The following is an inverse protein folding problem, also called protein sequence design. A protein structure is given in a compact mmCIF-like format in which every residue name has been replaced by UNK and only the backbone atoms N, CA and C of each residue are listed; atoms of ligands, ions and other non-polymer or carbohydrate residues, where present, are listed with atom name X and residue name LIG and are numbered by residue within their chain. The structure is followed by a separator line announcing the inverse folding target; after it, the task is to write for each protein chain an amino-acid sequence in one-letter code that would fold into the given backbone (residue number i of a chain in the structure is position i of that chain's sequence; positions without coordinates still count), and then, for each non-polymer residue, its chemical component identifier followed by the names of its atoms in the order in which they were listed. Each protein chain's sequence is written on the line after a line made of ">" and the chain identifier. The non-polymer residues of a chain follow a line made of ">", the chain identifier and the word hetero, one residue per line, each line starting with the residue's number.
data_IF_541940039547
#
_entry.id   IF_541940039547
#
_cell.length_a   1.000
_cell.length_b   1.000
_cell.length_c   1.000
_cell.angle_alpha   90.00
_cell.angle_beta   90.00
_cell.angle_gamma   90.00
#
_symmetry.space_group_name_H-M   'P 1'
#
loop_
_entity.id
_entity.type
_entity.pdbx_description
1 polymer ?
#
# COMPACT_ATOMS: atom_id res chain seq x y z
N UNK A 1 -21.96 -3.53 -14.32
CA UNK A 1 -20.35 -3.29 -14.05
C UNK A 1 -19.58 -3.08 -14.92
N UNK A 2 -18.47 -2.56 -14.07
CA UNK A 2 -17.04 -2.27 -15.16
C UNK A 2 -16.76 -3.13 -15.17
N UNK A 3 -16.82 -4.25 -14.81
CA UNK A 3 -16.02 -6.26 -15.26
C UNK A 3 -16.46 -7.26 -15.93
N UNK A 4 -18.03 -6.40 -16.17
CA UNK A 4 -18.99 -7.34 -17.46
C UNK A 4 -18.15 -6.88 -18.53
N UNK A 5 -17.23 -7.06 -19.36
CA UNK A 5 -16.82 -7.10 -20.59
C UNK A 5 -16.73 -9.02 -21.50
N UNK A 6 -18.00 -9.05 -22.08
CA UNK A 6 -18.03 -10.26 -23.24
C UNK A 6 -16.91 -10.00 -24.05
N UNK A 7 -16.02 -9.20 -24.32
CA UNK A 7 -14.97 -9.11 -25.15
C UNK A 7 -13.66 -9.92 -24.53
N UNK A 8 -13.70 -10.28 -23.42
CA UNK A 8 -12.70 -10.74 -23.11
C UNK A 8 -12.64 -11.88 -22.20
N UNK A 9 -13.58 -13.05 -22.38
CA UNK A 9 -14.10 -13.95 -21.34
C UNK A 9 -12.85 -15.02 -21.11
N UNK A 10 -12.18 -15.15 -21.84
CA UNK A 10 -10.96 -16.18 -22.01
C UNK A 10 -10.00 -15.75 -20.92
N UNK A 11 -9.90 -13.88 -20.59
CA UNK A 11 -8.56 -13.21 -20.91
C UNK A 11 -8.34 -12.33 -19.46
N UNK A 12 -8.35 -12.49 -18.34
CA UNK A 12 -8.30 -11.77 -16.96
C UNK A 12 -7.61 -10.79 -16.81
N UNK A 13 -6.41 -10.46 -17.65
CA UNK A 13 -5.57 -9.76 -17.62
C UNK A 13 -5.57 -8.65 -18.81
N UNK A 14 -6.73 -8.89 -19.66
CA UNK A 14 -7.16 -7.76 -20.78
C UNK A 14 -8.11 -7.42 -20.17
N UNK A 15 -9.35 -8.68 -19.19
CA UNK A 15 -10.23 -7.75 -18.32
C UNK A 15 -9.90 -6.56 -17.77
N UNK A 16 -8.82 -6.72 -16.63
CA UNK A 16 -8.15 -5.61 -15.83
C UNK A 16 -7.97 -4.95 -16.25
N UNK A 17 -7.35 -4.94 -17.66
CA UNK A 17 -6.24 -3.56 -18.42
C UNK A 17 -7.01 -2.36 -18.49
N UNK A 18 -8.34 -3.36 -19.43
CA UNK A 18 -9.48 -2.16 -20.15
C UNK A 18 -10.34 -1.80 -18.66
N UNK A 19 -10.67 -2.39 -17.75
CA UNK A 19 -11.41 -2.11 -16.64
C UNK A 19 -10.50 -0.74 -16.12
N UNK A 20 -9.19 -0.75 -15.81
CA UNK A 20 -8.42 0.17 -15.25
C UNK A 20 -8.22 1.71 -16.26
N UNK A 21 -7.88 1.39 -17.19
CA UNK A 21 -7.87 2.75 -18.38
C UNK A 21 -9.45 3.12 -17.92
N UNK A 22 -10.59 2.63 -17.88
CA UNK A 22 -11.82 3.35 -17.62
C UNK A 22 -12.21 4.06 -16.88
N UNK A 23 -11.49 3.26 -15.25
CA UNK A 23 -11.35 4.13 -14.35
C UNK A 23 -10.63 4.99 -14.02
N UNK A 24 -9.36 5.11 -14.86
CA UNK A 24 -8.75 6.04 -15.04
C UNK A 24 -9.12 7.24 -15.71
N UNK A 25 -9.87 6.93 -16.57
CA UNK A 25 -10.67 7.90 -17.42
C UNK A 25 -11.95 8.86 -16.58
N UNK A 26 -12.26 7.86 -16.24
CA UNK A 26 -13.52 8.21 -15.30
C UNK A 26 -13.27 9.26 -13.85
N UNK A 27 -11.89 9.05 -13.11
CA UNK A 27 -11.00 9.49 -12.56
C UNK A 27 -10.82 11.19 -12.92
N UNK A 28 -10.55 11.30 -13.82
CA UNK A 28 -9.90 12.28 -15.25
C UNK A 28 -11.27 13.08 -15.29
N UNK A 29 -12.21 12.80 -16.08
CA UNK A 29 -13.42 13.34 -16.51
C UNK A 29 -14.19 13.92 -15.20
N UNK A 30 -14.25 12.97 -14.71
CA UNK A 30 -14.89 13.67 -13.20
C UNK A 30 -14.44 14.53 -12.32
N UNK A 31 -13.26 14.60 -12.88
CA UNK A 31 -11.94 15.40 -11.80
C UNK A 31 -12.21 14.60 -9.85
N UNK A 32 -12.43 13.69 -10.08
CA UNK A 32 -12.23 13.32 -8.69
C UNK A 32 -11.44 12.06 -8.19
N UNK A 33 -10.74 11.92 -7.27
CA UNK A 33 -9.82 11.27 -6.62
C UNK A 33 -10.65 9.86 -6.35
N UNK A 34 -9.75 8.48 -7.10
CA UNK A 34 -10.48 7.32 -7.44
C UNK A 34 -9.47 6.37 -6.62
N UNK A 35 -9.61 5.71 -5.48
CA UNK A 35 -9.11 4.74 -4.31
C UNK A 35 -9.46 3.24 -5.35
N UNK A 36 -8.77 3.11 -5.10
CA UNK A 36 -8.76 1.04 -6.24
C UNK A 36 -8.08 0.30 -4.39
N UNK A 37 -8.56 -0.62 -4.15
CA UNK A 37 -7.94 -1.71 -2.93
C UNK A 37 -7.77 -2.69 -3.77
N UNK A 38 -6.03 -3.57 -4.28
CA UNK A 38 -6.04 -4.26 -4.83
C UNK A 38 -5.12 -5.61 -3.75
N UNK A 39 -5.61 -6.79 -4.13
CA UNK A 39 -5.45 -7.94 -3.11
C UNK A 39 -3.43 -8.42 -3.76
N UNK A 40 -2.74 -8.33 -2.78
CA UNK A 40 -1.01 -9.02 -3.32
C UNK A 40 -1.68 -10.39 -3.65
N UNK A 41 -0.21 -11.14 -4.40
CA UNK A 41 -0.32 -12.50 -4.74
C UNK A 41 0.26 -12.72 -3.73
N UNK A 42 -0.28 -14.38 -3.27
CA UNK A 42 0.60 -15.16 -2.28
C UNK A 42 1.89 -15.15 -2.25
N UNK A 43 2.23 -15.53 -3.36
CA UNK A 43 3.79 -15.26 -3.87
C UNK A 43 4.26 -14.32 -3.29
N UNK A 44 4.07 -13.34 -3.22
CA UNK A 44 4.83 -12.00 -2.16
C UNK A 44 4.80 -12.16 -0.78
N UNK A 45 3.44 -13.15 -0.20
CA UNK A 45 3.53 -13.05 1.50
C UNK A 45 4.84 -13.04 2.03
N UNK A 46 5.77 -13.70 1.63
CA UNK A 46 6.62 -13.77 2.35
C UNK A 46 8.12 -12.93 1.84
N UNK A 47 7.98 -12.07 1.37
CA UNK A 47 8.64 -10.83 0.34
C UNK A 47 8.48 -9.59 0.59
N UNK A 48 9.01 -8.79 0.34
CA UNK A 48 8.83 -7.45 0.50
C UNK A 48 7.66 -6.95 -0.38
N UNK A 49 6.23 -6.06 -0.09
CA UNK A 49 5.45 -5.96 -1.41
C UNK A 49 6.59 -4.56 -1.85
N UNK A 50 6.58 -5.07 -3.01
CA UNK A 50 7.40 -4.15 -3.89
C UNK A 50 6.11 -3.59 -5.26
N UNK A 51 6.17 -2.67 -5.98
CA UNK A 51 5.14 -2.04 -7.27
C UNK A 51 4.58 -3.26 -7.35
N UNK A 52 5.24 -4.46 -8.05
CA UNK A 52 4.69 -5.23 -8.96
C UNK A 52 3.86 -6.70 -8.20
N UNK A 53 3.87 -6.20 -6.72
CA UNK A 53 3.57 -7.34 -6.04
C UNK A 53 1.61 -7.46 -5.65
N UNK A 54 1.26 -6.97 -6.28
CA UNK A 54 -0.78 -6.84 -6.46
C UNK A 54 -0.93 -8.03 -7.87
N UNK A 55 -2.04 -8.41 -7.67
CA UNK A 55 -2.30 -9.11 -8.61
C UNK A 55 -2.60 -8.47 -9.50
N UNK A 56 -2.51 -9.29 -10.90
CA UNK A 56 -2.69 -7.96 -12.43
C UNK A 56 -1.89 -6.81 -12.44
N UNK A 57 -0.99 -6.59 -11.52
CA UNK A 57 -0.35 -5.46 -11.16
C UNK A 57 0.39 -4.39 -12.90
N UNK A 58 0.48 -5.39 -13.36
CA UNK A 58 1.70 -4.41 -14.84
C UNK A 58 0.20 -2.97 -15.30
N UNK A 59 -1.06 -3.31 -15.27
CA UNK A 59 -1.83 -2.46 -15.85
C UNK A 59 -1.95 -1.36 -14.49
N UNK A 60 -2.23 -2.42 -13.26
CA UNK A 60 -2.86 -0.88 -12.47
C UNK A 60 -1.64 0.05 -12.12
N UNK A 61 -0.76 -0.33 -11.39
CA UNK A 61 0.25 0.17 -11.50
C UNK A 61 0.58 1.59 -12.31
N UNK A 62 0.70 0.79 -14.14
CA UNK A 62 1.27 2.02 -14.56
C UNK A 62 0.11 2.76 -14.72
N UNK A 63 -1.24 2.59 -14.81
CA UNK A 63 -2.67 3.53 -15.11
C UNK A 63 -2.38 4.45 -13.96
N UNK A 64 -2.02 4.37 -12.20
CA UNK A 64 -2.17 4.52 -11.06
C UNK A 64 -1.01 5.66 -11.03
N UNK A 65 -1.76 6.92 -10.55
CA UNK A 65 -0.87 7.91 -10.13
C UNK A 65 0.37 7.76 -8.74
N UNK A 66 -0.70 6.80 -8.10
CA UNK A 66 0.31 6.59 -6.37
C UNK A 66 -0.65 4.96 -6.14
N UNK A 67 0.75 4.72 -5.88
CA UNK A 67 0.48 3.37 -5.33
C UNK A 67 1.43 3.14 -3.77
N UNK A 68 0.64 2.82 -3.14
CA UNK A 68 0.40 2.53 -1.42
C UNK A 68 0.63 0.84 -1.36
N UNK A 69 1.27 0.70 -0.38
CA UNK A 69 1.21 -1.20 0.17
C UNK A 69 1.12 -1.06 1.62
N UNK A 70 0.32 -1.75 2.52
CA UNK A 70 0.46 -2.05 3.34
C UNK A 70 0.81 -3.38 3.98
N UNK A 71 2.26 -3.34 5.06
CA UNK A 71 2.63 -3.92 5.53
C UNK A 71 2.18 -3.83 7.46
N UNK A 72 2.52 -5.27 7.62
CA UNK A 72 2.83 -5.07 9.01
C UNK A 72 4.37 -5.41 9.71
N UNK A 73 4.57 -4.31 10.22
CA UNK A 73 6.15 -4.55 11.08
C UNK A 73 5.90 -6.30 11.53
N UNK A 74 7.36 -7.10 11.42
CA UNK A 74 7.45 -8.06 12.26
C UNK A 74 9.06 -7.82 12.72
N UNK A 75 9.40 -9.31 13.00
CA UNK A 75 11.05 -9.33 13.90
C UNK A 75 11.41 -9.71 12.30
N UNK A 76 10.74 -9.60 11.27
CA UNK A 76 11.77 -9.71 10.05
C UNK A 76 12.56 -8.27 9.36
N UNK A 77 11.27 -7.56 9.22
CA UNK A 77 11.56 -6.05 8.62
C UNK A 77 11.88 -5.20 9.61
N UNK A 78 11.56 -5.03 10.53
CA UNK A 78 11.84 -3.68 11.38
C UNK A 78 12.69 -3.39 11.86
N UNK A 79 13.67 -3.53 11.24
CA UNK A 79 15.37 -3.13 11.24
C UNK A 79 15.41 -2.24 10.21
N UNK A 80 14.80 -2.16 8.82
CA UNK A 80 14.72 -1.35 7.55
C UNK A 80 14.07 -0.34 8.29
N UNK A 81 13.23 0.42 9.10
CA UNK A 81 11.73 1.05 9.90
C UNK A 81 12.85 2.10 10.47
N UNK A 82 14.14 1.78 11.43
CA UNK A 82 14.53 2.45 12.45
C UNK A 82 14.14 1.78 13.24
N UNK A 83 12.78 0.77 13.71
CA UNK A 83 12.06 0.55 14.49
C UNK A 83 13.18 -0.27 15.61
N UNK A 84 12.53 -0.13 17.13
CA UNK A 84 12.98 -1.38 17.70
C UNK A 84 12.44 -2.67 18.19
N UNK A 85 12.78 -3.47 18.60
CA UNK A 85 12.38 -4.55 18.69
C UNK A 85 11.50 -4.27 20.26
N UNK A 86 12.24 -3.74 20.83
CA UNK A 86 11.27 -3.09 22.07
C UNK A 86 9.81 -2.14 21.85
N UNK A 87 10.19 -1.23 20.97
CA UNK A 87 8.59 -0.36 19.97
C UNK A 87 7.51 -1.54 19.69
N UNK A 88 7.78 -2.58 19.18
CA UNK A 88 7.13 -3.53 18.38
C UNK A 88 6.30 -4.22 19.64
N UNK A 89 7.03 -4.83 21.11
CA UNK A 89 6.49 -5.81 21.96
C UNK A 89 5.43 -4.23 22.50
N UNK A 90 6.02 -3.42 22.95
CA UNK A 90 5.15 -2.58 24.01
C UNK A 90 3.96 -2.11 23.38
N UNK A 91 3.82 -1.69 21.65
CA UNK A 91 2.54 -1.70 21.33
C UNK A 91 1.63 -3.28 21.19
N UNK A 92 2.03 -4.23 21.04
CA UNK A 92 1.86 -5.81 21.08
C UNK A 92 1.10 -5.75 22.10
N UNK A 93 1.64 -5.25 23.16
CA UNK A 93 0.83 -5.26 24.73
C UNK A 93 -0.33 -4.33 24.74
N UNK A 94 -0.53 -3.23 24.29
CA UNK A 94 -1.65 -2.68 24.19
C UNK A 94 -2.73 -2.99 22.91
N UNK A 95 -2.63 -4.47 22.53
CA UNK A 95 -3.25 -4.79 21.38
C UNK A 95 -2.86 -3.88 19.97
N UNK A 96 -1.83 -3.48 19.87
CA UNK A 96 -1.84 -2.61 18.50
C UNK A 96 -0.74 -3.56 17.82
N UNK A 97 -0.62 -3.87 16.50
CA UNK A 97 -0.34 -4.12 15.58
C UNK A 97 0.75 -2.57 14.82
N UNK A 98 1.80 -2.88 14.70
CA UNK A 98 2.46 -1.84 13.86
C UNK A 98 2.47 -1.72 12.64
N UNK A 99 2.14 -1.14 11.67
CA UNK A 99 1.88 -1.12 10.01
C UNK A 99 2.74 0.01 9.94
N UNK A 100 3.21 -0.57 8.15
CA UNK A 100 3.71 0.91 7.73
C UNK A 100 2.85 0.85 6.43
N UNK A 101 2.96 1.71 5.86
CA UNK A 101 2.35 2.36 4.80
C UNK A 101 3.31 3.01 3.46
N UNK A 102 3.46 1.79 3.25
CA UNK A 102 4.88 2.28 1.34
C UNK A 102 4.07 2.88 0.37
N UNK A 103 4.57 4.41 0.21
CA UNK A 103 4.45 4.78 -0.80
C UNK A 103 5.40 4.01 -1.73
N UNK A 104 4.86 3.63 -2.90
CA UNK A 104 5.83 2.67 -3.99
C UNK A 104 6.00 3.66 -5.06
N UNK A 105 4.87 4.45 -5.50
CA UNK A 105 4.87 5.24 -6.10
C UNK A 105 4.24 6.58 -6.31
N UNK A 106 4.79 7.60 -6.48
CA UNK A 106 3.99 8.87 -6.52
C UNK A 106 4.76 9.63 -7.88
N UNK A 107 3.80 9.69 -8.71
CA UNK A 107 4.01 10.59 -10.00
C UNK A 107 4.61 11.53 -10.26
N UNK A 108 4.46 12.69 -8.67
CA UNK A 108 4.80 13.77 -8.85
C UNK A 108 5.25 14.27 -7.69
N UNK A 109 6.15 13.62 -6.97
CA UNK A 109 6.44 14.04 -5.67
C UNK A 109 7.85 12.30 -5.18
N UNK A 110 7.87 12.39 -3.95
CA UNK A 110 8.81 11.83 -2.94
C UNK A 110 7.91 10.67 -2.74
N UNK A 111 8.97 9.07 -3.21
CA UNK A 111 8.67 8.08 -2.36
C UNK A 111 8.53 7.48 -1.02
N UNK A 112 8.31 6.98 -0.03
CA UNK A 112 8.42 7.24 1.14
C UNK A 112 7.64 6.02 2.34
N UNK A 113 7.06 6.16 3.53
CA UNK A 113 6.24 5.67 4.31
C UNK A 113 6.07 6.69 5.36
N UNK A 114 5.10 5.57 5.99
CA UNK A 114 4.21 6.72 6.96
C UNK A 114 3.77 5.36 7.81
N UNK A 115 4.48 5.07 9.14
CA UNK A 115 4.00 4.10 10.22
C UNK A 115 2.45 4.57 10.57
N UNK A 116 2.53 3.28 11.21
CA UNK A 116 0.46 3.36 11.55
C UNK A 116 0.05 2.52 12.60
N UNK A 117 -0.90 2.93 13.35
CA UNK A 117 -0.93 2.19 14.85
C UNK A 117 -2.28 1.52 14.39
N UNK A 118 -2.45 -0.14 14.51
CA UNK A 118 -3.48 -0.67 14.12
C UNK A 118 -3.84 -0.80 15.78
N UNK A 119 -5.04 -0.66 15.58
CA UNK A 119 -5.76 -0.94 17.24
C UNK A 119 -6.51 -1.82 16.93
N UNK A 120 -6.25 -3.25 17.58
CA UNK A 120 -7.15 -4.69 17.36
C UNK A 120 -8.86 -4.93 17.99
N UNK A 121 -9.15 -4.13 18.61
CA UNK A 121 -9.90 -3.64 19.53
C UNK A 121 -11.29 -2.90 18.99
N UNK A 122 -10.70 -1.83 18.06
CA UNK A 122 -11.62 -1.15 17.65
C UNK A 122 -11.37 -1.20 16.06
N UNK A 123 -10.35 -1.49 15.47
CA UNK A 123 -10.16 -1.99 14.01
C UNK A 123 -10.10 -0.34 13.29
N UNK A 124 -9.30 0.45 14.00
CA UNK A 124 -8.82 1.85 13.35
C UNK A 124 -7.61 1.83 13.46
N UNK A 125 -7.07 2.54 11.95
CA UNK A 125 -5.73 2.45 12.01
C UNK A 125 -5.72 4.59 11.99
N UNK A 126 -4.46 4.83 13.09
CA UNK A 126 -3.78 6.49 13.08
C UNK A 126 -2.09 6.30 12.94
N UNK A 127 -1.90 7.64 12.52
CA UNK A 127 -0.53 7.84 12.82
C UNK A 127 0.10 7.54 14.37
N UNK A 128 1.41 6.54 13.91
CA UNK A 128 2.21 6.13 14.47
C UNK A 128 2.88 7.47 15.35
N UNK A 129 3.02 7.35 16.71
CA UNK A 129 4.05 8.41 17.39
C UNK A 129 5.17 8.49 16.84
N UNK A 130 5.82 6.68 16.36
CA UNK A 130 6.62 6.92 15.89
C UNK A 130 7.27 7.72 14.81
N UNK A 131 6.58 8.14 14.10
CA UNK A 131 6.75 9.31 12.86
C UNK A 131 7.73 10.04 13.25
N UNK A 132 7.48 11.03 14.30
CA UNK A 132 8.06 12.25 15.02
C UNK A 132 9.31 11.83 15.20
N UNK A 133 10.22 11.13 15.14
CA UNK A 133 11.35 10.33 15.88
C UNK A 133 12.14 10.21 14.79
N UNK A 134 11.46 9.62 13.37
CA UNK A 134 11.80 9.06 11.91
C UNK A 134 12.18 9.89 11.43
N UNK A 135 11.81 11.46 11.53
CA UNK A 135 11.31 12.76 10.81
C UNK A 135 13.02 13.46 11.18
N UNK A 136 13.40 13.24 12.39
CA UNK A 136 14.49 13.66 12.59
C UNK A 136 15.67 13.10 12.08
N UNK A 137 15.60 12.24 11.88
CA UNK A 137 17.08 11.41 10.90
C UNK A 137 17.07 11.94 9.38
N UNK A 138 16.04 12.14 8.90
CA UNK A 138 16.18 12.64 7.25
C UNK A 138 16.47 13.71 6.72
N UNK A 139 16.76 14.89 7.76
CA UNK A 139 17.21 16.43 8.07
C UNK A 139 19.00 16.31 7.33
N UNK A 140 19.61 15.42 7.01
CA UNK A 140 21.37 15.53 7.01
C UNK A 140 21.43 14.91 5.96
N UNK A 141 20.81 14.89 4.16
CA UNK A 141 21.29 14.45 2.82
C UNK A 141 21.06 15.48 1.73
#
# INVERSE_FOLDING_TARGET
>A
LLLDNPQFDHNEYLKLSDSMKKVKQYALTEKKAVILLSQTSRINSKNELDLYSGKGSGEIENSSNFVLNLERINKDNFKKYNISELDIRNKQANSIDLLILNIVKNRRGRCGYILLDFNRNNLRIIESDLNTAAEKTNETF
#
